data_IF_101434557432
#
_entry.id   IF_101434557432
#
_cell.length_a   1.000
_cell.length_b   1.000
_cell.length_c   1.000
_cell.angle_alpha   90.00
_cell.angle_beta   90.00
_cell.angle_gamma   90.00
#
_symmetry.space_group_name_H-M   'P 1'
#
loop_
_entity.id
_entity.type
_entity.pdbx_description
1 polymer ?
#
# COMPACT_ATOMS: atom_id res chain seq x y z
N UNK A 1 -13.51 39.79 -1.66
CA UNK A 1 -13.24 38.67 -2.29
C UNK A 1 -14.28 37.70 -2.28
N UNK A 2 -14.96 37.41 -3.69
CA UNK A 2 -15.53 36.45 -3.83
C UNK A 2 -15.66 35.13 -4.92
N UNK A 3 -14.83 34.44 -4.54
CA UNK A 3 -14.52 33.55 -5.56
C UNK A 3 -15.16 31.77 -4.63
N UNK A 4 -15.96 31.93 -3.92
CA UNK A 4 -16.77 30.65 -3.38
C UNK A 4 -17.55 30.12 -4.17
N UNK A 5 -18.26 30.91 -5.25
CA UNK A 5 -19.53 30.31 -5.57
C UNK A 5 -19.39 29.14 -6.92
N UNK A 6 -17.85 29.63 -7.86
CA UNK A 6 -18.05 28.54 -8.66
C UNK A 6 -18.01 27.30 -8.96
N UNK A 7 -17.76 26.70 -7.80
CA UNK A 7 -17.57 25.60 -7.33
C UNK A 7 -18.95 25.06 -6.34
N UNK A 8 -20.44 26.05 -6.58
CA UNK A 8 -21.38 25.27 -6.05
C UNK A 8 -21.98 25.01 -6.58
N UNK A 9 -22.18 24.69 -7.73
CA UNK A 9 -22.70 23.23 -8.76
C UNK A 9 -21.65 22.25 -8.79
N UNK A 10 -21.61 21.72 -7.50
CA UNK A 10 -21.07 20.04 -7.75
C UNK A 10 -21.74 19.28 -8.78
N UNK A 11 -20.13 19.28 -9.93
CA UNK A 11 -20.41 18.44 -11.19
C UNK A 11 -19.17 17.58 -10.85
N UNK A 12 -19.35 16.64 -9.70
CA UNK A 12 -18.69 15.24 -9.14
C UNK A 12 -17.72 14.47 -10.21
N UNK A 13 -18.90 14.23 -11.60
CA UNK A 13 -18.48 13.61 -12.70
C UNK A 13 -17.40 14.69 -13.36
N UNK A 14 -17.27 15.37 -13.17
CA UNK A 14 -16.49 16.50 -14.41
C UNK A 14 -14.85 16.33 -13.26
N UNK A 15 -15.08 16.76 -12.03
CA UNK A 15 -14.01 16.44 -10.83
C UNK A 15 -13.30 15.05 -10.95
N UNK A 16 -13.93 13.99 -11.19
CA UNK A 16 -13.62 12.41 -11.50
C UNK A 16 -12.69 12.31 -12.69
N UNK A 17 -13.41 12.90 -14.19
CA UNK A 17 -12.48 12.62 -15.11
C UNK A 17 -11.51 13.56 -14.97
N UNK A 18 -11.06 14.83 -14.49
CA UNK A 18 -10.23 15.14 -14.24
C UNK A 18 -8.86 14.73 -13.40
N UNK A 19 -9.39 14.50 -12.34
CA UNK A 19 -8.69 13.52 -11.38
C UNK A 19 -8.18 12.33 -12.28
N UNK A 20 -8.87 11.82 -12.87
CA UNK A 20 -8.53 10.44 -13.60
C UNK A 20 -7.21 10.56 -14.54
N UNK A 21 -7.27 11.72 -15.09
CA UNK A 21 -5.74 12.31 -15.92
C UNK A 21 -4.68 12.32 -15.40
N UNK A 22 -4.85 12.45 -14.21
CA UNK A 22 -3.85 12.92 -13.32
C UNK A 22 -3.11 11.50 -12.45
N UNK A 23 -3.93 10.58 -12.77
CA UNK A 23 -3.57 9.32 -11.95
C UNK A 23 -2.10 8.40 -11.96
N UNK A 24 -1.21 9.02 -13.13
CA UNK A 24 0.09 8.96 -12.99
C UNK A 24 0.70 9.72 -12.58
N UNK A 25 0.39 11.12 -12.48
CA UNK A 25 0.85 12.62 -12.17
C UNK A 25 0.67 12.73 -10.52
N UNK A 26 1.15 11.69 -9.76
CA UNK A 26 1.57 12.21 -8.32
C UNK A 26 2.25 13.45 -7.61
N UNK A 27 2.42 14.34 -8.31
CA UNK A 27 2.85 15.32 -7.71
C UNK A 27 1.77 16.68 -8.12
N UNK A 28 0.92 16.00 -9.08
CA UNK A 28 -0.59 17.10 -9.51
C UNK A 28 -1.46 16.26 -8.03
N UNK A 29 -1.29 14.87 -8.36
CA UNK A 29 -2.39 14.17 -7.13
C UNK A 29 -2.10 14.66 -5.79
N UNK A 30 -0.84 14.99 -5.03
CA UNK A 30 -0.56 15.19 -4.06
C UNK A 30 -0.79 17.11 -3.52
N UNK A 31 -0.54 17.53 -5.17
CA UNK A 31 -1.03 19.48 -4.70
C UNK A 31 -2.64 19.34 -4.81
N UNK A 32 -3.66 18.18 -4.99
CA UNK A 32 -5.07 17.92 -5.61
C UNK A 32 -5.69 17.47 -4.05
N UNK A 33 -5.14 16.88 -3.04
CA UNK A 33 -5.64 16.24 -1.78
C UNK A 33 -5.43 17.90 -1.25
N UNK A 34 -5.05 19.09 -1.17
CA UNK A 34 -4.78 19.93 -0.62
C UNK A 34 -5.61 21.18 -0.55
N UNK A 35 -6.64 21.09 -1.75
CA UNK A 35 -7.60 21.94 -2.35
C UNK A 35 -8.62 21.63 -1.82
N UNK A 36 -9.49 20.86 -1.53
CA UNK A 36 -10.94 20.73 -0.71
C UNK A 36 -10.66 19.48 -0.23
N UNK A 37 -12.07 19.02 0.62
CA UNK A 37 -12.40 17.37 0.72
C UNK A 37 -13.39 17.02 -0.34
N UNK A 38 -13.87 17.22 -1.36
CA UNK A 38 -13.90 16.52 -2.41
C UNK A 38 -12.84 16.50 -3.76
N UNK A 39 -11.64 16.99 -3.63
CA UNK A 39 -10.51 16.98 -4.51
C UNK A 39 -9.71 15.60 -3.42
N UNK A 40 -9.83 15.79 -2.46
CA UNK A 40 -8.40 15.01 -1.28
C UNK A 40 -9.60 13.43 -1.28
N UNK A 41 -10.77 13.54 -1.55
CA UNK A 41 -11.79 12.67 -1.50
C UNK A 41 -11.11 11.33 -2.87
N UNK A 42 -11.09 11.97 -4.17
CA UNK A 42 -11.01 11.55 -5.21
C UNK A 42 -9.65 11.35 -5.60
N UNK A 43 -8.84 11.97 -5.13
CA UNK A 43 -7.16 11.84 -5.33
C UNK A 43 -6.88 10.95 -4.32
N UNK A 44 -6.98 10.56 -3.16
CA UNK A 44 -6.51 9.86 -2.05
C UNK A 44 -6.50 8.35 -3.00
N UNK A 45 -7.50 7.49 -3.41
CA UNK A 45 -7.80 6.16 -3.91
C UNK A 45 -6.47 6.48 -5.32
N UNK A 46 -6.77 7.24 -5.72
CA UNK A 46 -5.86 7.16 -7.23
C UNK A 46 -3.75 6.85 -6.69
N UNK A 47 -3.63 8.00 -5.38
CA UNK A 47 -2.46 7.88 -4.74
C UNK A 47 -2.05 6.30 -4.32
N UNK A 48 -3.06 5.70 -3.93
CA UNK A 48 -3.09 4.47 -2.59
C UNK A 48 -3.12 3.09 -3.83
N UNK A 49 -3.61 3.38 -4.80
CA UNK A 49 -3.67 2.16 -5.95
C UNK A 49 -2.82 1.40 -6.35
N UNK A 50 -1.72 2.02 -6.32
CA UNK A 50 -0.20 1.33 -6.69
C UNK A 50 1.16 1.91 -5.65
N UNK A 51 1.15 1.82 -4.66
CA UNK A 51 1.75 2.51 -3.63
C UNK A 51 3.42 2.19 -3.45
N UNK A 52 3.50 0.99 -3.98
CA UNK A 52 4.41 0.22 -3.92
C UNK A 52 5.48 0.25 -5.57
N UNK A 53 4.87 0.77 -6.40
CA UNK A 53 5.30 1.28 -8.17
C UNK A 53 6.06 2.44 -7.61
N UNK A 54 6.01 3.67 -6.66
CA UNK A 54 6.53 4.93 -6.66
C UNK A 54 7.79 4.54 -6.32
N UNK A 55 8.65 5.41 -7.65
CA UNK A 55 9.95 5.46 -7.57
C UNK A 55 10.45 6.30 -6.75
N UNK A 56 10.04 7.55 -6.88
CA UNK A 56 10.56 8.81 -5.96
C UNK A 56 9.51 9.77 -5.95
N UNK A 57 9.65 10.42 -4.54
CA UNK A 57 10.21 9.60 -3.63
C UNK A 57 10.32 8.24 -3.09
N UNK A 58 11.27 7.16 -3.09
CA UNK A 58 11.02 5.96 -2.50
C UNK A 58 10.22 5.75 -0.88
N UNK A 59 9.02 6.36 -0.18
CA UNK A 59 8.13 6.39 0.34
C UNK A 59 7.54 5.24 0.95
N UNK A 60 8.77 3.70 1.52
CA UNK A 60 8.24 3.28 2.65
C UNK A 60 7.31 3.14 3.98
N UNK A 61 7.37 4.22 4.06
CA UNK A 61 6.25 4.40 5.14
C UNK A 61 4.92 4.00 5.14
N UNK A 62 4.22 3.89 3.76
CA UNK A 62 3.43 3.02 3.24
C UNK A 62 3.17 2.14 4.06
N UNK A 63 3.82 1.40 4.46
CA UNK A 63 4.32 0.32 5.93
C UNK A 63 3.53 0.47 6.61
N UNK A 64 3.80 1.77 7.23
CA UNK A 64 3.42 2.20 8.59
C UNK A 64 2.41 2.77 8.49
N UNK A 65 1.47 3.06 7.57
CA UNK A 65 -0.11 3.54 7.75
C UNK A 65 -0.58 2.03 7.73
N UNK A 66 0.15 1.04 6.42
CA UNK A 66 -1.12 -0.13 6.81
C UNK A 66 -0.68 -0.79 8.03
N UNK A 67 0.58 -0.80 8.79
CA UNK A 67 0.37 -1.30 10.25
C UNK A 67 -0.15 -0.58 11.18
N UNK A 68 -0.70 0.34 10.70
CA UNK A 68 -1.50 1.20 12.04
C UNK A 68 -2.97 0.36 13.06
N UNK A 69 -3.65 -0.15 12.07
CA UNK A 69 -5.40 -0.27 12.32
C UNK A 69 -4.83 -2.10 12.62
N UNK A 70 -3.64 -2.69 12.92
CA UNK A 70 -3.17 -3.91 13.78
C UNK A 70 -4.10 -4.54 14.90
N UNK A 71 -4.64 -5.75 14.99
CA UNK A 71 -5.22 -6.01 15.86
C UNK A 71 -4.65 -6.07 17.27
N UNK A 72 -4.81 -6.13 18.59
CA UNK A 72 -3.91 -6.40 19.67
C UNK A 72 -2.55 -7.60 19.52
N UNK A 73 -3.23 -9.03 18.97
CA UNK A 73 -2.41 -10.68 18.70
C UNK A 73 -1.10 -9.98 17.90
N UNK A 74 -1.67 -9.21 16.69
CA UNK A 74 -0.24 -8.93 15.87
C UNK A 74 0.28 -7.67 16.28
N UNK A 75 -0.07 -6.67 17.34
CA UNK A 75 0.71 -5.64 18.13
C UNK A 75 1.54 -6.44 19.25
N UNK A 76 1.37 -7.20 20.01
CA UNK A 76 1.73 -8.21 20.21
C UNK A 76 3.01 -8.66 19.61
N UNK A 77 3.24 -9.34 18.47
CA UNK A 77 3.59 -10.09 17.61
C UNK A 77 4.90 -9.47 17.10
N UNK A 78 4.47 -8.01 16.66
CA UNK A 78 5.21 -6.75 15.86
C UNK A 78 6.54 -6.88 17.62
N UNK A 79 5.64 -6.40 18.70
CA UNK A 79 6.74 -5.83 19.70
C UNK A 79 7.40 -6.96 20.21
N UNK A 80 7.22 -8.17 19.66
CA UNK A 80 8.30 -9.02 19.78
C UNK A 80 9.25 -8.95 18.74
N UNK A 81 9.16 -8.68 17.86
CA UNK A 81 10.52 -8.37 17.24
C UNK A 81 11.20 -6.89 17.57
N UNK A 82 10.91 -6.02 18.49
CA UNK A 82 11.19 -5.16 18.63
C UNK A 82 10.87 -3.60 18.52
N UNK A 83 10.03 -3.93 17.69
CA UNK A 83 8.62 -2.92 16.96
C UNK A 83 7.83 -1.98 17.83
N UNK A 84 8.29 -0.92 18.18
CA UNK A 84 7.66 -0.15 18.94
C UNK A 84 6.11 0.56 18.33
N UNK A 85 4.99 0.79 19.54
CA UNK A 85 3.92 1.40 18.28
C UNK A 85 3.74 2.63 18.11
N UNK A 86 4.98 3.75 18.90
CA UNK A 86 5.46 4.78 18.62
C UNK A 86 5.92 5.03 16.91
N UNK A 87 6.62 4.07 16.55
CA UNK A 87 6.29 4.18 14.87
C UNK A 87 5.18 4.36 14.12
N UNK A 88 4.12 4.10 14.43
CA UNK A 88 2.63 4.46 13.71
C UNK A 88 2.12 5.95 13.54
N UNK A 89 1.68 6.04 12.62
CA UNK A 89 0.79 7.27 12.83
C UNK A 89 -0.38 7.35 13.94
N UNK A 90 -0.70 7.97 14.73
CA UNK A 90 -1.51 8.16 15.58
C UNK A 90 -3.16 7.74 15.20
N UNK A 91 -3.28 8.10 13.86
CA UNK A 91 -4.92 7.76 13.43
C UNK A 91 -4.76 7.68 12.07
N UNK A 92 -5.39 7.14 11.47
CA UNK A 92 -5.73 7.20 9.37
C UNK A 92 -7.10 7.69 9.36
N UNK A 93 -7.14 9.00 8.46
CA UNK A 93 -8.62 9.51 8.19
C UNK A 93 -9.29 8.45 6.65
N UNK A 94 -8.53 7.64 6.35
CA UNK A 94 -9.42 6.64 5.20
C UNK A 94 -8.91 5.26 5.58
N UNK A 95 -9.29 4.34 5.00
CA UNK A 95 -9.06 2.94 5.31
C UNK A 95 -8.09 2.48 3.45
N UNK A 96 -6.72 3.10 4.04
CA UNK A 96 -6.04 3.14 2.77
C UNK A 96 -5.64 1.72 1.82
N UNK A 97 -5.54 0.46 3.22
CA UNK A 97 -5.46 -0.93 2.88
C UNK A 97 -6.66 -1.50 1.64
N UNK A 98 -7.86 -0.74 1.65
CA UNK A 98 -9.20 -0.75 0.89
C UNK A 98 -8.73 -0.31 -0.47
N UNK A 99 -7.80 0.34 -0.88
CA UNK A 99 -7.84 1.35 -2.34
C UNK A 99 -6.54 0.67 -3.10
N UNK A 100 -5.91 -0.62 -2.56
CA UNK A 100 -4.75 -0.98 -3.43
C UNK A 100 -5.31 -1.75 -4.33
N UNK A 101 -4.82 -1.95 -5.46
CA UNK A 101 -5.55 -2.27 -6.75
C UNK A 101 -4.39 -3.07 -7.90
N UNK A 102 -2.81 -2.41 -7.61
CA UNK A 102 -2.22 -3.04 -8.16
C UNK A 102 -1.14 -3.76 -6.84
N UNK A 103 -1.06 -5.12 -7.15
CA UNK A 103 0.02 -5.72 -6.31
C UNK A 103 1.36 -6.28 -7.40
N UNK A 104 2.46 -6.15 -6.53
CA UNK A 104 4.28 -6.68 -7.49
C UNK A 104 4.96 -7.01 -6.07
N UNK A 105 4.86 -8.60 -6.21
CA UNK A 105 5.10 -8.99 -5.01
C UNK A 105 6.19 -8.95 -4.99
N UNK A 106 7.87 -8.68 -6.01
CA UNK A 106 8.82 -7.70 -5.91
C UNK A 106 8.84 -6.63 -5.51
N UNK A 107 8.09 -5.68 -5.46
CA UNK A 107 8.07 -4.11 -5.14
C UNK A 107 7.63 -4.55 -4.19
N UNK A 108 6.62 -4.92 -3.43
CA UNK A 108 6.45 -5.19 -2.15
C UNK A 108 7.77 -5.91 -0.89
N UNK A 109 8.23 -6.67 -1.66
CA UNK A 109 9.45 -7.62 -0.81
C UNK A 109 10.71 -6.45 -0.90
N UNK A 110 10.82 -5.83 -1.67
CA UNK A 110 11.80 -4.69 -2.06
C UNK A 110 11.43 -3.35 -1.25
N UNK A 111 10.33 -3.18 -0.91
CA UNK A 111 9.59 -2.04 0.40
C UNK A 111 9.69 -2.17 1.06
N UNK A 112 9.58 -3.96 1.83
CA UNK A 112 9.65 -4.22 2.95
C UNK A 112 11.36 -4.19 3.45
N UNK A 113 11.90 -4.87 2.55
CA UNK A 113 13.26 -4.83 2.76
C UNK A 113 13.73 -3.26 3.45
N UNK A 114 13.56 -2.41 2.62
CA UNK A 114 13.78 -1.07 2.63
C UNK A 114 13.57 -0.67 4.33
N UNK A 115 12.17 -0.70 4.09
CA UNK A 115 11.68 -0.28 5.32
C UNK A 115 12.59 -0.94 6.81
N UNK A 116 12.21 -2.27 6.83
CA UNK A 116 13.13 -3.10 8.05
C UNK A 116 14.50 -2.83 8.09
N UNK A 117 15.32 -2.38 6.79
CA UNK A 117 16.74 -2.19 6.82
C UNK A 117 16.52 -0.29 7.75
N UNK A 118 15.61 0.17 7.89
CA UNK A 118 15.39 1.58 8.22
C UNK A 118 15.39 1.63 9.79
N UNK A 119 14.73 -0.06 10.07
CA UNK A 119 14.76 0.38 11.55
C UNK A 119 15.75 -0.58 12.24
N UNK A 120 16.00 -1.77 11.60
CA UNK A 120 16.97 -2.67 12.04
C UNK A 120 18.88 -2.36 11.30
N UNK A 121 18.97 -1.07 12.17
CA UNK A 121 20.68 -0.58 11.26
C UNK A 121 21.50 -1.78 12.31
N UNK A 122 22.27 -2.48 11.39
CA UNK A 122 22.93 -3.49 11.48
C UNK A 122 22.87 -5.08 11.48
N UNK A 123 21.79 -5.70 11.62
CA UNK A 123 21.05 -7.01 12.28
C UNK A 123 20.80 -7.37 10.37
N UNK A 124 21.36 -8.49 10.43
CA UNK A 124 20.92 -9.54 9.04
C UNK A 124 20.27 -10.44 9.06
N UNK A 125 20.48 -11.20 10.33
CA UNK A 125 19.86 -12.54 10.12
C UNK A 125 18.62 -12.70 10.81
N UNK A 126 18.07 -11.83 11.88
CA UNK A 126 16.97 -11.28 12.54
C UNK A 126 16.28 -10.85 11.27
N UNK A 127 16.66 -10.37 10.26
CA UNK A 127 15.62 -9.78 9.66
C UNK A 127 14.45 -10.42 8.80
N UNK A 128 14.68 -12.03 7.98
CA UNK A 128 14.17 -12.54 7.42
C UNK A 128 12.40 -13.23 7.65
N UNK A 129 12.36 -13.70 9.01
CA UNK A 129 11.57 -14.23 9.67
C UNK A 129 10.63 -12.96 9.91
N UNK A 130 11.36 -11.93 10.70
CA UNK A 130 10.49 -10.27 9.97
C UNK A 130 9.48 -10.05 9.30
N UNK A 131 10.41 -10.21 7.58
CA UNK A 131 10.42 -9.66 6.66
C UNK A 131 8.98 -10.77 6.42
N UNK A 132 9.19 -11.69 6.49
CA UNK A 132 8.23 -12.93 6.27
C UNK A 132 6.81 -12.32 6.98
N UNK A 133 6.80 -12.61 8.06
CA UNK A 133 5.68 -11.76 9.18
C UNK A 133 5.32 -10.81 8.22
N UNK A 134 5.64 -9.72 8.26
CA UNK A 134 5.54 -8.16 7.58
C UNK A 134 4.71 -8.72 6.52
N UNK A 135 5.17 -9.29 5.60
CA UNK A 135 4.41 -9.74 4.33
C UNK A 135 2.88 -10.77 4.88
N UNK A 136 3.21 -11.21 5.31
CA UNK A 136 2.29 -12.25 6.12
C UNK A 136 0.78 -11.24 6.43
N UNK A 137 1.41 -10.03 7.03
CA UNK A 137 0.68 -9.23 7.57
C UNK A 137 -0.06 -8.24 6.92
N UNK A 138 0.76 -7.78 5.90
CA UNK A 138 0.25 -6.95 4.84
C UNK A 138 -0.83 -7.46 4.14
N UNK A 139 -0.74 -8.79 3.80
CA UNK A 139 -1.60 -9.23 2.89
C UNK A 139 -3.03 -9.62 3.87
N UNK A 140 -2.82 -9.91 5.21
CA UNK A 140 -4.03 -10.04 5.76
C UNK A 140 -4.83 -8.77 5.97
N UNK A 141 -4.13 -7.81 6.11
CA UNK A 141 -5.01 -6.67 6.55
C UNK A 141 -5.38 -6.37 4.77
N UNK A 142 -5.01 -6.34 3.55
CA UNK A 142 -5.53 -6.39 2.22
C UNK A 142 -6.87 -7.35 2.35
N UNK A 143 -6.57 -8.58 2.89
CA UNK A 143 -8.05 -9.59 2.83
C UNK A 143 -8.87 -8.84 3.81
N UNK A 144 -8.68 -8.89 4.91
CA UNK A 144 -9.71 -8.35 6.04
C UNK A 144 -10.40 -6.43 5.60
N UNK A 145 -9.69 -6.25 4.84
CA UNK A 145 -10.46 -4.30 4.74
C UNK A 145 -11.15 -4.74 3.20
N UNK A 146 -11.20 -6.31 2.63
CA UNK A 146 -11.94 -6.08 1.33
C UNK A 146 -11.40 -5.72 0.50
N UNK A 147 -9.82 -5.45 -0.32
CA UNK A 147 -9.00 -4.39 -1.02
C UNK A 147 -9.31 -5.58 -2.55
N UNK A 148 -10.31 -4.49 -3.60
CA UNK A 148 -10.04 -5.28 -4.80
C UNK A 148 -8.74 -5.29 -5.96
N UNK A 149 -8.28 -5.94 -6.03
CA UNK A 149 -7.17 -6.39 -6.87
C UNK A 149 -7.41 -6.35 -8.17
N UNK A 150 -7.30 -5.56 -8.98
CA UNK A 150 -7.40 -5.63 -10.46
C UNK A 150 -6.19 -6.31 -11.35
N UNK A 151 -4.86 -6.14 -10.28
CA UNK A 151 -3.17 -6.96 -11.20
C UNK A 151 -2.61 -7.29 -9.95
N UNK A 152 -2.31 -8.58 -10.26
CA UNK A 152 -1.06 -9.44 -9.87
C UNK A 152 -0.06 -9.58 -10.08
N UNK A 153 0.95 -9.01 -10.46
CA UNK A 153 2.09 -9.06 -10.52
C UNK A 153 2.72 -10.76 -9.93
N UNK A 154 3.60 -11.59 -9.96
CA UNK A 154 3.95 -12.66 -9.58
C UNK A 154 5.39 -12.61 -9.96
N UNK A 155 6.73 -12.24 -9.43
CA UNK A 155 7.97 -12.27 -10.38
C UNK A 155 8.83 -13.63 -9.69
N UNK A 156 9.25 -14.63 -10.10
CA UNK A 156 9.66 -15.13 -9.86
C UNK A 156 11.46 -15.32 -9.90
N UNK A 157 12.41 -14.43 -9.45
CA UNK A 157 13.36 -14.25 -10.01
C UNK A 157 14.71 -15.10 -9.02
N UNK A 158 14.27 -16.41 -9.61
CA UNK A 158 15.34 -17.23 -8.99
C UNK A 158 15.93 -17.35 -7.29
N UNK A 159 15.44 -16.21 -6.93
CA UNK A 159 15.59 -16.45 -5.12
C UNK A 159 14.83 -16.82 -4.46
N UNK A 160 15.36 -18.19 -3.58
CA UNK A 160 14.50 -18.62 -2.81
C UNK A 160 13.19 -17.65 -1.80
N UNK A 161 13.90 -16.75 -1.92
CA UNK A 161 12.80 -15.54 -0.50
C UNK A 161 11.92 -15.31 -1.51
N UNK A 162 12.01 -14.92 -3.04
CA UNK A 162 10.98 -14.10 -3.62
C UNK A 162 9.81 -15.31 -3.96
N UNK A 163 10.63 -17.09 -3.77
CA UNK A 163 9.50 -18.37 -3.77
C UNK A 163 8.85 -18.47 -2.95
N UNK A 164 9.19 -18.19 -1.60
CA UNK A 164 8.18 -17.77 -0.57
C UNK A 164 7.33 -17.25 -0.16
N UNK A 165 7.87 -15.65 -0.80
CA UNK A 165 6.42 -14.34 -0.53
C UNK A 165 5.69 -14.91 -1.57
N UNK A 166 5.90 -15.13 -2.95
CA UNK A 166 5.22 -15.47 -3.72
C UNK A 166 4.04 -16.74 -3.66
N UNK A 167 4.67 -17.69 -2.97
CA UNK A 167 4.00 -19.00 -2.22
C UNK A 167 2.68 -18.37 -1.19
N UNK A 168 3.55 -17.49 -0.70
CA UNK A 168 2.74 -16.89 0.82
C UNK A 168 1.26 -15.88 0.20
N UNK A 169 2.01 -15.14 -0.74
CA UNK A 169 0.81 -14.45 -1.18
C UNK A 169 -0.17 -15.05 -2.47
N UNK A 170 0.59 -16.29 -2.94
CA UNK A 170 -0.65 -16.82 -3.52
C UNK A 170 -1.59 -18.42 -2.52
N UNK A 171 -0.97 -18.38 -1.22
CA UNK A 171 -1.47 -19.04 -0.71
C UNK A 171 -3.23 -18.92 0.49
N UNK A 172 -2.34 -17.49 0.77
CA UNK A 172 -3.56 -16.24 1.71
C UNK A 172 -5.02 -16.00 1.08
N UNK A 173 -5.14 -16.70 -0.28
CA UNK A 173 -6.41 -15.41 -1.28
C UNK A 173 -7.89 -16.03 -1.48
N UNK A 174 -8.57 -15.62 -0.51
CA UNK A 174 -9.79 -14.77 -1.34
C UNK A 174 -9.83 -14.18 -2.66
N UNK A 175 -8.14 -13.36 -2.74
CA UNK A 175 -7.53 -12.98 -3.50
C UNK A 175 -7.80 -13.27 -4.85
N UNK A 176 -7.25 -14.03 -5.14
CA UNK A 176 -7.31 -15.03 -6.50
C UNK A 176 -9.22 -14.95 -7.31
N UNK A 177 -9.85 -15.14 -6.10
CA UNK A 177 -11.42 -14.88 -6.76
C UNK A 177 -11.94 -13.68 -7.42
N UNK A 178 -11.44 -12.62 -6.65
CA UNK A 178 -12.08 -11.11 -7.46
C UNK A 178 -10.47 -10.39 -8.21
N UNK A 179 -9.51 -11.10 -9.09
CA UNK A 179 -8.65 -10.85 -10.23
C UNK A 179 -9.20 -10.75 -11.20
N UNK A 180 -9.43 -9.62 -11.72
CA UNK A 180 -9.43 -9.34 -13.16
C UNK A 180 -8.35 -9.94 -14.20
N UNK A 181 -6.99 -9.30 -13.63
CA UNK A 181 -6.20 -10.09 -14.54
C UNK A 181 -4.35 -10.50 -13.38
N UNK A 182 -4.34 -11.85 -13.69
CA UNK A 182 -2.95 -12.60 -12.86
C UNK A 182 -2.46 -12.23 -14.47
N UNK A 183 -1.14 -12.28 -14.43
CA UNK A 183 -0.05 -12.03 -14.77
C UNK A 183 1.29 -12.88 -14.25
N UNK A 184 1.99 -13.66 -14.55
CA UNK A 184 3.48 -14.60 -14.14
C UNK A 184 4.18 -13.87 -14.79
N UNK A 185 5.78 -13.12 -14.60
CA UNK A 185 6.34 -12.24 -15.47
C UNK A 185 7.64 -13.46 -14.59
N UNK A 186 7.87 -14.72 -15.56
CA UNK A 186 9.23 -15.42 -15.81
C UNK A 186 10.32 -14.45 -17.00
N UNK A 187 11.07 -13.87 -16.11
CA UNK A 187 12.41 -13.22 -16.44
C UNK A 187 13.42 -13.39 -15.95
#
# INVERSE_FOLDING_TARGET
MACTKIFSGDLPEITNEIMRYFRDDFSTLYSCILVNRLWCRLAIPLLWEDPFSLKNPKNYRYIEVYLYNLNDDDKIQLNGYGISNNLFPSNTLFNYSSFIQHLDTRKISNSIEKWVSTIFINNTTQNLDFIKFIHKLLIKIFDENEATLHTLYVTYKGSYRDAIVSELVLRSSNFICNLSQMRYLNN
#
